data_IF_039932161381
#
_entry.id   IF_039932161381
#
_cell.length_a   1.000
_cell.length_b   1.000
_cell.length_c   1.000
_cell.angle_alpha   90.00
_cell.angle_beta   90.00
_cell.angle_gamma   90.00
#
_symmetry.space_group_name_H-M   'P 1'
#
loop_
_entity.id
_entity.type
_entity.pdbx_description
1 polymer ?
#
# COMPACT_ATOMS: atom_id res chain seq x y z
N UNK A 1 3.67 -12.47 18.16
CA UNK A 1 4.11 -12.72 16.98
C UNK A 1 2.99 -12.73 16.07
N UNK A 2 3.13 -12.39 14.57
CA UNK A 2 2.31 -12.05 13.48
C UNK A 2 0.81 -12.45 13.49
N UNK A 3 -0.18 -11.65 13.68
CA UNK A 3 -1.28 -12.11 13.53
C UNK A 3 -2.33 -11.42 11.91
N UNK A 4 -2.94 -12.32 11.33
CA UNK A 4 -3.45 -12.08 10.04
C UNK A 4 -4.85 -12.81 10.08
N UNK A 5 -5.86 -12.52 9.25
CA UNK A 5 -6.99 -13.16 8.93
C UNK A 5 -7.22 -13.58 7.36
N UNK A 6 -7.64 -14.20 6.98
CA UNK A 6 -8.42 -13.89 5.71
C UNK A 6 -9.59 -13.47 5.60
N UNK A 7 -9.87 -12.74 4.35
CA UNK A 7 -11.56 -11.70 4.28
C UNK A 7 -12.31 -11.67 3.02
N UNK A 8 -13.11 -11.19 3.22
CA UNK A 8 -13.78 -11.21 1.69
C UNK A 8 -13.44 -9.63 1.04
N UNK A 9 -12.60 -10.01 0.63
CA UNK A 9 -12.29 -8.96 -0.84
C UNK A 9 -13.21 -8.49 -1.63
N UNK A 10 -13.13 -6.68 -1.75
CA UNK A 10 -14.44 -5.97 -2.76
C UNK A 10 -13.14 -6.06 -4.02
N UNK A 11 -13.43 -6.80 -5.01
CA UNK A 11 -12.10 -6.56 -5.94
C UNK A 11 -13.11 -6.28 -7.45
N UNK A 12 -12.57 -6.08 -8.41
CA UNK A 12 -13.46 -5.78 -9.57
C UNK A 12 -13.93 -6.95 -10.42
N UNK A 13 -14.88 -6.98 -10.96
CA UNK A 13 -15.13 -8.25 -12.38
C UNK A 13 -13.81 -8.50 -13.36
N UNK A 14 -13.32 -9.48 -13.67
CA UNK A 14 -11.74 -9.48 -14.27
C UNK A 14 -11.87 -8.47 -16.02
N UNK A 15 -13.31 -8.23 -16.80
CA UNK A 15 -13.44 -7.51 -17.64
C UNK A 15 -13.28 -5.71 -17.06
N UNK A 16 -13.25 -5.77 -15.84
CA UNK A 16 -13.24 -4.39 -15.38
C UNK A 16 -11.68 -3.42 -14.68
N UNK A 17 -11.10 -5.19 -14.42
CA UNK A 17 -9.45 -4.09 -13.54
C UNK A 17 -9.32 -3.34 -14.04
N UNK A 18 -8.55 -3.42 -15.72
CA UNK A 18 -7.96 -2.42 -16.46
C UNK A 18 -8.72 -1.46 -15.57
N UNK A 19 -9.84 -0.93 -15.66
CA UNK A 19 -10.54 0.51 -15.94
C UNK A 19 -10.59 0.94 -14.54
N UNK A 20 -10.25 -0.33 -13.42
CA UNK A 20 -10.83 0.25 -12.08
C UNK A 20 -9.07 0.52 -11.37
N UNK A 21 -7.89 -0.14 -12.14
CA UNK A 21 -6.96 -0.12 -11.67
C UNK A 21 -6.05 1.46 -11.12
N UNK A 22 -5.42 1.55 -10.66
CA UNK A 22 -5.19 2.85 -10.44
C UNK A 22 -3.68 3.54 -10.04
N UNK A 23 -2.45 4.07 -9.99
CA UNK A 23 -1.44 4.09 -9.19
C UNK A 23 -1.73 4.47 -8.13
N UNK A 24 -1.12 4.55 -6.47
CA UNK A 24 -1.23 5.49 -5.62
C UNK A 24 -1.40 6.38 -5.43
N UNK A 25 -2.55 7.17 -4.17
CA UNK A 25 -2.52 8.13 -4.22
C UNK A 25 -1.61 9.28 -3.79
N UNK A 26 -0.20 8.75 -3.45
CA UNK A 26 1.32 9.98 -3.12
C UNK A 26 1.82 9.31 -4.39
N UNK A 27 1.77 8.94 -5.20
CA UNK A 27 2.58 8.68 -6.56
C UNK A 27 2.35 10.05 -7.73
N UNK A 28 1.40 10.60 -7.26
CA UNK A 28 0.85 11.50 -8.25
C UNK A 28 -0.21 12.72 -7.72
N UNK A 29 -0.18 13.90 -8.57
CA UNK A 29 -0.80 14.98 -7.84
C UNK A 29 -2.27 15.02 -8.95
N UNK A 30 -3.42 15.82 -8.24
CA UNK A 30 -4.49 15.89 -8.76
C UNK A 30 -4.59 16.09 -9.50
N UNK A 31 -3.65 16.78 -10.74
CA UNK A 31 -3.73 17.39 -12.15
C UNK A 31 -3.43 15.94 -13.06
N UNK A 32 -2.09 15.32 -12.58
CA UNK A 32 -2.29 13.57 -13.60
C UNK A 32 -3.38 13.18 -12.70
N UNK A 33 -4.03 12.67 -11.81
CA UNK A 33 -4.98 12.49 -11.35
C UNK A 33 -6.19 12.01 -12.35
N UNK A 34 -6.29 13.54 -12.83
CA UNK A 34 -7.70 14.06 -13.77
C UNK A 34 -7.36 13.61 -15.02
N UNK A 35 -5.99 13.73 -15.26
CA UNK A 35 -5.45 13.10 -16.81
C UNK A 35 -5.69 11.54 -16.90
N UNK A 36 -4.90 10.76 -15.94
CA UNK A 36 -5.11 9.45 -16.21
C UNK A 36 -6.54 9.02 -15.62
N UNK A 37 -7.46 9.78 -15.15
CA UNK A 37 -8.96 9.20 -15.12
C UNK A 37 -9.62 9.68 -16.04
N UNK A 38 -9.53 10.70 -17.10
CA UNK A 38 -10.01 11.36 -18.12
C UNK A 38 -11.05 10.31 -18.85
N UNK A 39 -12.20 10.29 -18.57
CA UNK A 39 -12.77 9.37 -19.27
C UNK A 39 -13.33 8.39 -18.86
N UNK A 40 -12.99 7.83 -17.83
CA UNK A 40 -13.16 6.44 -17.42
C UNK A 40 -13.76 6.84 -16.06
N UNK A 41 -15.09 6.77 -15.79
CA UNK A 41 -15.61 7.14 -14.75
C UNK A 41 -15.37 6.12 -13.41
N UNK A 42 -14.80 4.84 -13.99
CA UNK A 42 -14.50 3.22 -13.32
C UNK A 42 -12.86 3.56 -12.28
N UNK A 43 -12.44 4.45 -12.77
CA UNK A 43 -11.18 4.99 -12.52
C UNK A 43 -11.36 4.58 -10.66
N UNK A 44 -10.26 4.18 -9.95
CA UNK A 44 -10.47 4.23 -8.33
C UNK A 44 -9.51 5.81 -8.01
N UNK A 45 -9.17 6.34 -8.86
CA UNK A 45 -9.22 7.55 -8.45
C UNK A 45 -10.12 8.79 -8.78
N UNK A 46 -11.18 7.68 -8.62
CA UNK A 46 -12.35 8.42 -7.71
C UNK A 46 -12.79 8.66 -6.58
N UNK A 47 -12.22 7.57 -5.78
CA UNK A 47 -12.40 7.12 -4.41
C UNK A 47 -10.77 7.26 -3.82
N UNK A 48 -10.00 7.64 -4.52
CA UNK A 48 -8.43 7.78 -3.71
C UNK A 48 -8.43 9.04 -4.10
N UNK A 49 -8.26 9.83 -4.67
CA UNK A 49 -7.88 10.82 -5.47
C UNK A 49 -9.28 11.97 -5.61
N UNK A 50 -10.36 11.80 -4.71
CA UNK A 50 -11.86 12.53 -5.24
C UNK A 50 -12.08 13.88 -5.81
N UNK A 51 -10.53 14.73 -5.13
CA UNK A 51 -10.79 16.13 -5.80
C UNK A 51 -10.65 16.13 -7.09
N UNK A 52 -10.89 15.12 -8.02
CA UNK A 52 -10.73 15.41 -9.55
C UNK A 52 -12.34 15.44 -10.25
N UNK A 53 -13.19 15.29 -8.99
CA UNK A 53 -14.66 15.05 -8.96
C UNK A 53 -14.95 16.91 -9.39
N UNK A 54 -14.14 17.77 -8.67
CA UNK A 54 -14.66 19.05 -8.41
C UNK A 54 -14.14 19.91 -9.01
N UNK A 55 -14.42 21.06 -9.26
CA UNK A 55 -13.60 22.69 -10.09
C UNK A 55 -11.99 22.04 -9.78
N UNK A 56 -11.07 22.49 -10.63
CA UNK A 56 -9.54 22.57 -10.99
C UNK A 56 -9.09 24.22 -9.80
N UNK A 57 -8.48 23.46 -8.37
CA UNK A 57 -8.08 24.19 -7.61
C UNK A 57 -9.22 24.08 -6.22
N UNK A 58 -10.01 23.06 -6.07
CA UNK A 58 -10.14 22.61 -5.13
C UNK A 58 -9.76 22.39 -3.78
N UNK A 59 -9.41 22.19 -3.08
CA UNK A 59 -8.67 21.55 -1.84
C UNK A 59 -9.02 20.46 -1.24
N UNK A 60 -8.10 19.40 -1.82
CA UNK A 60 -8.05 18.05 -1.43
C UNK A 60 -8.61 17.58 -0.18
N UNK A 61 -8.59 18.61 0.79
CA UNK A 61 -8.43 18.45 1.86
C UNK A 61 -10.47 19.21 2.70
N UNK A 62 -10.59 19.40 1.71
CA UNK A 62 -12.54 19.73 2.02
C UNK A 62 -13.08 18.59 2.56
N UNK A 63 -14.14 18.85 3.33
CA UNK A 63 -15.00 17.89 3.58
C UNK A 63 -15.86 17.68 2.62
N UNK A 64 -15.95 17.93 1.74
CA UNK A 64 -16.61 17.22 0.51
C UNK A 64 -15.81 16.64 -0.69
N UNK A 65 -14.97 16.67 -0.48
CA UNK A 65 -13.96 15.42 -1.03
C UNK A 65 -14.02 14.26 -0.35
N UNK A 66 -13.60 13.81 1.06
CA UNK A 66 -14.00 13.30 1.71
C UNK A 66 -15.58 12.60 1.26
N UNK A 67 -16.22 13.17 1.35
CA UNK A 67 -17.79 12.81 1.26
C UNK A 67 -17.59 12.05 -0.06
N UNK A 68 -17.56 12.72 -1.10
CA UNK A 68 -17.32 12.39 -2.34
C UNK A 68 -16.69 11.07 -2.59
N UNK A 69 -15.81 10.61 -1.63
CA UNK A 69 -14.71 9.49 -1.91
C UNK A 69 -15.64 7.79 -1.44
N UNK A 70 -16.71 8.80 -0.58
CA UNK A 70 -17.72 7.34 -0.04
C UNK A 70 -18.95 7.55 -1.11
N UNK A 71 -19.36 8.29 -1.69
CA UNK A 71 -20.12 8.00 -2.35
C UNK A 71 -19.59 7.54 -3.53
N UNK A 72 -18.70 7.72 -4.21
CA UNK A 72 -17.87 7.09 -5.56
C UNK A 72 -17.70 5.27 -4.78
N UNK A 73 -17.35 5.26 -3.22
CA UNK A 73 -17.39 3.75 -3.18
C UNK A 73 -18.37 3.04 -2.97
N UNK A 74 -19.80 3.52 -2.66
CA UNK A 74 -20.84 3.12 -2.73
C UNK A 74 -21.61 3.04 -4.23
N UNK A 75 -20.92 4.13 -5.07
CA UNK A 75 -21.79 4.19 -6.61
C UNK A 75 -20.41 2.29 -7.22
N UNK A 76 -19.47 2.22 -6.95
CA UNK A 76 -18.69 1.60 -7.25
C UNK A 76 -19.32 0.23 -6.92
N UNK A 77 -19.78 -0.43 -5.87
CA UNK A 77 -20.59 -1.42 -5.80
C UNK A 77 -21.48 -1.38 -6.14
N UNK A 78 -22.69 -0.88 -5.99
CA UNK A 78 -24.06 -0.60 -6.70
C UNK A 78 -24.01 -0.59 -8.17
N UNK A 79 -22.94 -0.32 -8.95
CA UNK A 79 -22.68 -0.52 -10.32
C UNK A 79 -21.94 -1.74 -10.89
N UNK A 80 -21.78 -2.53 -9.60
CA UNK A 80 -20.81 -3.76 -9.96
C UNK A 80 -19.75 -3.71 -10.10
N UNK A 81 -18.69 -2.67 -10.40
CA UNK A 81 -17.61 -2.37 -10.87
C UNK A 81 -16.87 -3.40 -9.71
N UNK A 82 -17.11 -2.84 -8.08
CA UNK A 82 -16.44 -3.87 -7.03
C UNK A 82 -17.30 -4.56 -6.62
N UNK A 83 -16.98 -5.95 -6.73
CA UNK A 83 -17.86 -7.01 -6.09
C UNK A 83 -17.09 -7.51 -4.93
N UNK A 84 -18.17 -7.86 -3.88
CA UNK A 84 -17.77 -8.75 -2.45
C UNK A 84 -17.43 -10.01 -2.76
N UNK A 85 -16.26 -10.81 -2.65
CA UNK A 85 -16.34 -12.26 -2.33
C UNK A 85 -17.27 -12.68 -1.31
N UNK A 86 -17.82 -14.09 -1.82
CA UNK A 86 -18.97 -14.96 -0.79
C UNK A 86 -18.50 -15.47 0.37
N UNK A 87 -16.75 -15.58 0.10
CA UNK A 87 -16.87 -16.30 1.43
C UNK A 87 -14.82 -15.78 1.69
N UNK A 88 -14.79 -15.59 3.03
CA UNK A 88 -13.09 -15.10 3.05
C UNK A 88 -12.23 -15.87 2.77
N UNK A 89 -10.92 -15.08 1.67
CA UNK A 89 -10.08 -15.73 1.25
C UNK A 89 -8.23 -15.01 1.69
N UNK A 90 -7.49 -15.74 1.79
CA UNK A 90 -6.11 -15.12 1.20
C UNK A 90 -6.15 -15.18 -0.43
N UNK A 91 -5.32 -13.82 -0.40
CA UNK A 91 -4.97 -13.68 -2.11
C UNK A 91 -3.68 -13.77 -2.19
N UNK A 92 -3.33 -13.93 -3.49
CA UNK A 92 -1.84 -13.94 -3.86
C UNK A 92 -1.68 -12.51 -5.08
N UNK A 93 -0.63 -11.44 -4.85
CA UNK A 93 -0.71 -10.27 -6.01
C UNK A 93 1.07 -10.40 -6.18
N UNK A 94 1.21 -10.57 -7.87
CA UNK A 94 2.20 -10.33 -8.18
C UNK A 94 2.79 -8.94 -8.92
N UNK A 95 3.59 -8.61 -8.62
CA UNK A 95 4.19 -7.35 -9.68
C UNK A 95 5.27 -7.54 -10.28
N UNK A 96 5.41 -7.83 -11.48
CA UNK A 96 6.46 -7.86 -12.47
C UNK A 96 7.54 -6.76 -13.13
N UNK A 97 8.89 -6.48 -12.70
CA UNK A 97 9.01 -5.09 -13.00
C UNK A 97 10.84 -5.61 -13.60
N UNK A 98 11.10 -5.05 -14.58
CA UNK A 98 12.35 -5.18 -15.16
C UNK A 98 12.65 -6.71 -14.93
N UNK A 99 11.76 -7.88 -15.37
CA UNK A 99 12.11 -9.28 -15.36
C UNK A 99 11.94 -10.24 -14.12
N UNK A 100 11.84 -9.24 -13.22
CA UNK A 100 12.08 -10.14 -11.85
C UNK A 100 10.25 -9.56 -11.19
N UNK A 101 10.13 -10.90 -10.85
CA UNK A 101 8.41 -11.21 -10.07
C UNK A 101 8.74 -11.52 -8.69
N UNK A 102 7.78 -10.38 -7.98
CA UNK A 102 7.28 -10.76 -6.22
C UNK A 102 6.03 -11.19 -6.12
N UNK A 103 5.84 -11.76 -5.44
CA UNK A 103 4.77 -12.81 -4.94
C UNK A 103 4.60 -12.43 -3.37
N UNK A 104 3.32 -11.76 -3.27
CA UNK A 104 2.84 -11.43 -1.96
C UNK A 104 1.72 -11.97 -1.76
N UNK A 105 1.23 -12.02 -0.79
CA UNK A 105 0.03 -12.67 0.05
C UNK A 105 -0.76 -11.28 0.75
N UNK A 106 -1.45 -11.18 0.34
CA UNK A 106 -3.14 -10.01 0.58
C UNK A 106 -3.58 -10.62 1.91
N UNK A 107 -3.92 -9.90 2.60
CA UNK A 107 -3.93 -10.34 4.36
C UNK A 107 -4.75 -9.26 4.98
N UNK A 108 -5.72 -9.35 5.62
CA UNK A 108 -5.52 -8.42 7.20
C UNK A 108 -4.89 -8.78 8.04
N UNK A 109 -3.99 -7.80 8.18
CA UNK A 109 -2.91 -7.78 9.20
C UNK A 109 -3.63 -6.83 10.57
N UNK A 110 -3.52 -7.41 11.95
CA UNK A 110 -3.73 -6.95 12.91
C UNK A 110 -3.52 -5.97 13.70
N UNK A 111 -4.57 -4.80 13.66
CA UNK A 111 -4.05 -3.78 14.05
C UNK A 111 -3.38 -3.45 15.78
N UNK A 112 -3.60 -4.30 16.78
CA UNK A 112 -2.52 -4.32 17.82
C UNK A 112 -1.40 -5.03 17.13
N UNK A 113 -1.05 -5.68 16.57
CA UNK A 113 0.83 -6.09 16.23
C UNK A 113 1.03 -4.91 15.79
N UNK A 114 0.29 -3.58 15.20
CA UNK A 114 1.21 -2.52 15.11
C UNK A 114 1.62 -1.89 16.36
N UNK A 115 0.34 -1.93 17.16
CA UNK A 115 0.66 -1.28 17.94
C UNK A 115 1.66 -1.64 19.32
N UNK A 116 1.78 -2.67 19.53
CA UNK A 116 2.40 -3.60 20.22
C UNK A 116 4.22 -3.81 19.57
N UNK A 117 4.06 -2.88 18.18
CA UNK A 117 5.82 -3.45 17.50
C UNK A 117 5.80 -4.53 17.33
N UNK A 118 5.01 -5.06 17.25
CA UNK A 118 5.21 -6.50 16.40
C UNK A 118 5.52 -6.62 14.39
N UNK A 119 4.50 -5.18 14.23
CA UNK A 119 4.92 -4.73 12.71
C UNK A 119 5.81 -3.82 13.06
N UNK A 120 6.55 -3.85 12.28
CA UNK A 120 8.30 -2.86 12.63
C UNK A 120 8.13 -1.96 11.98
N UNK A 121 8.07 -0.07 12.19
CA UNK A 121 8.31 0.71 11.69
C UNK A 121 9.75 0.88 11.40
N UNK A 122 10.50 1.85 10.24
CA UNK A 122 11.43 2.15 9.81
C UNK A 122 11.27 3.94 9.87
N UNK A 123 10.11 4.78 9.82
CA UNK A 123 9.70 5.70 9.19
C UNK A 123 8.72 6.50 10.34
N UNK A 124 9.04 7.82 10.91
CA UNK A 124 7.95 8.39 11.34
C UNK A 124 6.80 8.68 10.55
N UNK A 125 5.85 8.59 10.84
CA UNK A 125 4.40 9.59 10.26
C UNK A 125 4.88 10.96 10.76
N UNK A 126 3.61 11.54 9.65
CA UNK A 126 3.54 12.82 9.78
C UNK A 126 1.79 13.26 10.38
N UNK A 127 1.70 14.01 11.35
CA UNK A 127 0.42 13.89 11.96
C UNK A 127 -0.46 14.30 10.96
N UNK A 128 -0.09 15.18 10.28
CA UNK A 128 -1.34 16.10 9.09
C UNK A 128 -1.57 15.13 7.80
N UNK A 129 -0.45 14.18 7.53
CA UNK A 129 -0.79 13.06 6.36
C UNK A 129 -1.37 11.68 6.97
N UNK A 130 -1.39 11.69 8.37
CA UNK A 130 -2.31 10.57 8.95
C UNK A 130 -3.73 11.23 9.42
N UNK A 131 -3.93 12.21 9.88
CA UNK A 131 -5.58 13.02 9.71
C UNK A 131 -5.94 12.60 8.39
N UNK A 132 -5.68 13.24 7.38
CA UNK A 132 -5.99 12.55 6.34
C UNK A 132 -6.75 11.50 5.65
N UNK A 133 -5.24 10.40 6.11
CA UNK A 133 -5.63 9.01 5.46
C UNK A 133 -6.64 8.50 6.86
N UNK A 134 -6.75 9.15 8.24
CA UNK A 134 -7.66 8.70 8.82
C UNK A 134 -9.50 8.80 8.48
N UNK A 135 -8.95 10.23 7.70
CA UNK A 135 -10.61 10.77 7.38
C UNK A 135 -11.21 9.73 6.30
N UNK A 136 -10.09 9.66 5.41
CA UNK A 136 -10.50 8.67 4.36
C UNK A 136 -11.06 7.04 4.99
N UNK A 137 -9.91 6.13 5.94
CA UNK A 137 -10.77 5.46 6.01
C UNK A 137 -12.08 5.24 7.16
N UNK A 138 -11.96 6.26 8.07
CA UNK A 138 -13.41 6.31 8.82
C UNK A 138 -14.39 6.53 7.55
N UNK A 139 -14.43 7.86 6.29
CA UNK A 139 -15.48 7.71 5.98
C UNK A 139 -15.91 7.13 5.11
N UNK A 140 -15.09 6.11 4.28
CA UNK A 140 -14.80 5.26 3.41
C UNK A 140 -15.83 3.35 4.44
N UNK A 141 -15.41 3.41 5.87
CA UNK A 141 -15.33 2.70 6.15
C UNK A 141 -14.71 1.71 5.80
N UNK A 142 -13.00 1.53 4.98
CA UNK A 142 -12.72 0.60 4.62
C UNK A 142 -11.22 1.07 4.40
N UNK A 143 -10.34 -0.21 3.95
CA UNK A 143 -8.91 0.03 3.76
C UNK A 143 -9.24 0.22 1.79
N UNK A 144 -8.92 1.15 1.18
CA UNK A 144 -9.54 1.30 -0.12
C UNK A 144 -7.42 0.60 -0.89
N UNK A 145 -6.73 0.96 0.22
CA UNK A 145 -5.09 0.94 -0.49
C UNK A 145 -4.46 -0.64 0.36
N UNK A 146 -3.62 -1.45 -0.21
CA UNK A 146 -2.85 -1.98 1.04
C UNK A 146 -1.86 -1.64 1.08
N UNK A 147 -1.33 -1.77 2.76
CA UNK A 147 0.22 -1.62 3.11
C UNK A 147 1.58 -2.45 2.16
N UNK A 148 1.76 -2.17 1.94
CA UNK A 148 3.71 -2.84 1.69
C UNK A 148 3.92 -3.91 2.52
N UNK A 149 3.93 -4.94 3.55
CA UNK A 149 4.57 -5.37 4.08
C UNK A 149 5.89 -6.72 3.44
N UNK A 150 6.99 -6.42 4.38
CA UNK A 150 7.60 -7.66 4.27
C UNK A 150 8.01 -8.80 5.02
N UNK A 151 8.38 -10.00 4.87
CA UNK A 151 8.48 -11.03 5.97
C UNK A 151 9.70 -12.23 6.03
N UNK A 152 10.35 -12.64 6.93
CA UNK A 152 11.51 -13.44 5.97
C UNK A 152 10.83 -14.74 5.59
N UNK A 153 11.83 -15.03 4.56
CA UNK A 153 11.41 -15.88 3.65
C UNK A 153 10.78 -17.62 4.24
N UNK A 154 9.69 -17.69 3.43
CA UNK A 154 8.98 -19.13 4.29
C UNK A 154 8.94 -20.31 3.20
N UNK A 155 9.11 -21.76 3.37
CA UNK A 155 9.24 -22.72 2.72
C UNK A 155 7.99 -23.18 2.58
N UNK A 156 7.07 -22.91 3.26
CA UNK A 156 5.58 -23.62 3.55
C UNK A 156 4.88 -22.36 2.59
N UNK A 157 4.80 -20.90 3.15
CA UNK A 157 4.12 -20.15 2.26
C UNK A 157 4.56 -20.35 0.81
N UNK A 158 6.17 -20.20 0.04
CA UNK A 158 6.95 -20.23 -1.03
C UNK A 158 5.88 -21.51 -1.42
N UNK A 159 5.88 -22.75 -1.03
CA UNK A 159 5.10 -24.11 -1.68
C UNK A 159 4.20 -23.54 -1.89
N UNK A 160 2.81 -23.18 -0.94
CA UNK A 160 1.42 -23.03 -1.26
C UNK A 160 1.41 -21.82 -2.25
N UNK A 161 1.95 -20.44 -2.46
CA UNK A 161 2.09 -19.72 -3.58
C UNK A 161 2.42 -20.04 -5.11
N UNK A 162 3.42 -21.33 -5.01
CA UNK A 162 3.57 -21.99 -6.14
C UNK A 162 2.69 -22.62 -6.73
N UNK A 163 1.94 -23.44 -5.56
CA UNK A 163 0.92 -24.36 -5.98
C UNK A 163 0.06 -23.19 -6.76
N UNK A 164 -0.70 -22.22 -7.06
CA UNK A 164 -1.28 -21.42 -7.17
C UNK A 164 -0.87 -20.49 -8.48
N UNK A 165 0.23 -20.23 -8.61
CA UNK A 165 0.81 -19.82 -9.90
C UNK A 165 1.21 -20.07 -10.95
N UNK A 166 0.92 -21.69 -11.00
CA UNK A 166 1.03 -22.65 -12.20
C UNK A 166 -0.43 -22.55 -12.89
N UNK A 167 -1.63 -22.06 -12.39
CA UNK A 167 -2.52 -21.96 -12.87
C UNK A 167 -3.01 -20.29 -13.29
N UNK A 168 -3.81 -20.09 -14.12
CA UNK A 168 -4.45 -19.10 -15.18
C UNK A 168 -4.74 -18.79 -13.90
N UNK A 169 -4.36 -16.95 -13.68
CA UNK A 169 -4.46 -15.77 -12.69
C UNK A 169 -6.09 -15.53 -13.01
N UNK A 170 -6.49 -14.85 -12.13
CA UNK A 170 -7.47 -14.06 -12.25
C UNK A 170 -7.82 -12.78 -12.95
N UNK A 171 -6.73 -12.17 -12.88
CA UNK A 171 -6.21 -10.99 -13.35
C UNK A 171 -4.77 -11.07 -13.90
N UNK A 172 -4.25 -10.19 -14.94
CA UNK A 172 -3.32 -10.44 -15.37
C UNK A 172 -3.41 -9.49 -17.10
N UNK A 173 -2.30 -8.14 -16.41
CA UNK A 173 -2.23 -7.38 -17.33
C UNK A 173 -1.39 -6.16 -17.12
N UNK A 174 -0.77 -5.87 -17.93
CA UNK A 174 0.19 -4.76 -17.87
C UNK A 174 -0.41 -3.30 -17.53
N UNK A 175 -0.12 -2.67 -16.47
CA UNK A 175 -0.72 -1.03 -16.45
C UNK A 175 -0.12 0.37 -17.28
N UNK A 176 -1.20 0.65 -18.09
CA UNK A 176 -0.81 1.86 -18.82
C UNK A 176 0.25 2.81 -18.45
N UNK A 177 1.78 3.21 -18.58
CA UNK A 177 1.98 4.33 -18.26
C UNK A 177 3.53 3.66 -17.35
N UNK A 178 3.56 3.27 -16.50
CA UNK A 178 4.44 2.00 -15.91
C UNK A 178 5.53 1.30 -16.18
N UNK A 179 4.62 0.38 -17.26
CA UNK A 179 4.92 -1.11 -17.78
C UNK A 179 5.43 -1.67 -16.75
N UNK A 180 4.45 -1.95 -15.58
CA UNK A 180 4.32 -2.86 -14.54
C UNK A 180 3.42 -3.78 -14.90
N UNK A 181 3.94 -5.60 -14.76
CA UNK A 181 2.76 -6.59 -15.20
C UNK A 181 2.17 -6.34 -13.44
N UNK A 182 0.90 -6.91 -13.57
CA UNK A 182 0.00 -7.06 -11.92
C UNK A 182 -0.87 -8.29 -12.23
N UNK A 183 -0.24 -8.91 -11.29
CA UNK A 183 -1.18 -10.33 -11.54
C UNK A 183 -1.76 -10.89 -10.12
N UNK A 184 -2.83 -11.63 -10.27
CA UNK A 184 -3.43 -11.95 -8.67
C UNK A 184 -4.04 -13.50 -8.74
N UNK A 185 -4.40 -14.31 -8.07
CA UNK A 185 -4.56 -15.23 -7.75
C UNK A 185 -5.62 -15.38 -6.69
N UNK A 186 -6.48 -15.99 -6.44
CA UNK A 186 -6.95 -16.47 -4.86
C UNK A 186 -6.72 -17.80 -4.21
N UNK A 187 -6.68 -18.18 -2.70
CA UNK A 187 -6.29 -19.05 -2.28
C UNK A 187 -7.59 -18.99 -1.39
N UNK A 188 -8.37 -20.41 -2.03
CA UNK A 188 -9.73 -20.65 -1.98
C UNK A 188 -9.77 -22.27 -1.06
N UNK A 189 -8.47 -23.11 -0.83
CA UNK A 189 -8.47 -24.57 -0.16
C UNK A 189 -8.30 -24.04 1.20
N UNK A 190 -9.14 -25.16 2.21
CA UNK A 190 -9.17 -24.28 3.32
C UNK A 190 -8.03 -24.92 4.23
N UNK A 191 -7.39 -25.96 3.52
CA UNK A 191 -5.59 -26.60 4.26
C UNK A 191 -4.86 -25.60 4.09
N UNK A 192 -4.89 -24.97 2.81
CA UNK A 192 -4.44 -23.98 2.40
C UNK A 192 -3.82 -22.52 3.10
N UNK A 193 -5.36 -22.10 3.11
CA UNK A 193 -5.63 -20.83 4.36
C UNK A 193 -5.04 -20.92 5.24
N UNK A 194 -5.59 -22.22 6.17
CA UNK A 194 -4.79 -22.89 7.97
C UNK A 194 -3.56 -22.37 7.63
N UNK A 195 -2.94 -23.01 6.76
CA UNK A 195 -1.50 -22.91 6.63
C UNK A 195 -1.00 -21.59 6.60
N UNK A 196 -1.33 -20.73 5.49
CA UNK A 196 -0.98 -19.35 5.84
C UNK A 196 -1.51 -18.73 6.87
N UNK A 197 -2.18 -18.87 7.48
CA UNK A 197 -2.93 -18.39 8.87
C UNK A 197 -1.51 -18.71 10.07
N UNK A 198 -0.95 -20.28 10.11
CA UNK A 198 -0.61 -20.81 11.24
C UNK A 198 0.80 -20.52 10.76
N UNK A 199 1.80 -20.35 9.52
CA UNK A 199 2.97 -19.53 9.32
C UNK A 199 3.10 -18.16 9.99
N UNK A 200 2.36 -17.72 9.32
CA UNK A 200 2.63 -15.75 10.05
C UNK A 200 2.33 -15.91 11.35
N UNK A 201 1.45 -16.87 12.22
CA UNK A 201 1.42 -16.86 13.93
C UNK A 201 2.70 -17.39 14.13
N UNK A 202 3.62 -17.76 13.62
CA UNK A 202 4.99 -18.27 13.64
C UNK A 202 5.96 -17.12 13.90
N UNK A 203 5.87 -16.27 13.08
CA UNK A 203 6.74 -14.88 12.55
C UNK A 203 6.92 -14.19 13.97
N UNK A 204 8.19 -13.54 14.08
CA UNK A 204 8.00 -12.67 15.84
C UNK A 204 7.64 -11.54 14.81
N UNK A 205 7.75 -10.88 13.66
CA UNK A 205 7.42 -9.54 13.12
C UNK A 205 6.92 -9.64 11.40
N UNK A 206 6.24 -8.46 11.37
CA UNK A 206 6.21 -8.55 9.83
C UNK A 206 6.83 -6.66 10.44
N UNK A 207 7.52 -6.38 8.61
CA UNK A 207 8.38 -5.11 8.44
C UNK A 207 7.55 -4.22 7.38
N UNK A 208 7.24 -2.93 7.54
CA UNK A 208 6.07 -2.04 6.64
C UNK A 208 7.79 -1.59 5.77
N UNK A 209 7.62 -1.97 4.53
CA UNK A 209 7.99 -1.49 3.23
C UNK A 209 7.88 -0.04 2.53
N UNK A 210 6.13 0.05 2.44
CA UNK A 210 6.16 1.30 2.57
C UNK A 210 4.11 1.28 3.00
N UNK A 211 3.98 2.22 2.96
CA UNK A 211 2.76 2.89 3.44
C UNK A 211 2.44 3.02 5.16
N UNK A 212 3.32 3.37 5.74
CA UNK A 212 3.91 3.64 7.29
C UNK A 212 2.34 4.75 7.64
N UNK A 213 2.18 5.79 6.69
CA UNK A 213 0.96 6.44 6.46
C UNK A 213 -0.19 5.43 7.09
N UNK A 214 -0.92 4.58 5.89
CA UNK A 214 -1.56 4.27 6.16
C UNK A 214 -1.61 3.01 6.98
N UNK A 215 -0.48 2.67 7.44
CA UNK A 215 -0.98 1.72 8.62
C UNK A 215 -1.45 2.59 9.63
N UNK A 216 -0.38 3.55 10.30
CA UNK A 216 -1.00 4.47 11.24
C UNK A 216 -2.08 4.68 11.49
N UNK A 217 -2.69 5.27 10.05
CA UNK A 217 -4.19 5.84 10.19
C UNK A 217 -4.97 4.68 10.57
N UNK A 218 -4.75 3.22 9.40
CA UNK A 218 -5.59 2.06 10.16
C UNK A 218 -5.66 1.85 11.14
N UNK A 219 -4.39 1.53 12.36
CA UNK A 219 -4.34 1.54 13.69
C UNK A 219 -5.46 2.71 14.52
N UNK A 220 -5.22 3.84 13.85
CA UNK A 220 -5.64 4.93 14.78
C UNK A 220 -7.50 4.59 15.09
N UNK A 221 -7.90 4.68 13.72
CA UNK A 221 -9.05 4.16 13.23
C UNK A 221 -9.83 2.87 13.96
N UNK A 222 -8.85 1.68 14.08
CA UNK A 222 -9.17 0.54 14.31
C UNK A 222 -9.39 0.71 16.05
N UNK A 223 -8.34 1.69 16.69
CA UNK A 223 -8.59 1.60 18.01
C UNK A 223 -9.55 2.56 18.50
N UNK A 224 -10.14 3.71 17.74
CA UNK A 224 -11.59 4.77 17.84
C UNK A 224 -12.48 3.89 18.25
N UNK A 225 -12.72 2.81 16.35
CA UNK A 225 -13.72 1.99 16.67
C UNK A 225 -14.24 1.16 17.97
N UNK A 226 -12.76 0.44 18.18
CA UNK A 226 -12.48 -0.63 19.63
C UNK A 226 -13.57 0.21 20.43
N UNK A 227 -13.10 1.43 20.99
CA UNK A 227 -13.60 2.41 22.00
C UNK A 227 -14.79 2.55 21.66
N UNK A 228 -15.58 2.70 21.11
CA UNK A 228 -16.90 3.03 20.45
C UNK A 228 -17.73 1.70 20.21
N UNK A 229 -17.29 0.44 20.67
CA UNK A 229 -18.04 -0.48 20.60
C UNK A 229 -18.37 -1.01 21.74
N UNK A 230 -19.26 -1.59 23.06
CA UNK A 230 -19.37 -1.59 23.66
C UNK A 230 -19.45 -3.07 23.63
N UNK A 231 -19.87 -3.86 22.68
CA UNK A 231 -19.50 -5.43 22.35
C UNK A 231 -18.19 -5.73 22.19
N UNK A 232 -16.56 -5.43 21.91
CA UNK A 232 -16.13 -5.40 21.28
C UNK A 232 -15.14 -7.03 21.89
N UNK A 233 -14.61 -7.52 21.01
CA UNK A 233 -14.20 -8.99 20.89
C UNK A 233 -12.71 -8.81 20.76
N UNK A 234 -12.32 -8.39 19.90
CA UNK A 234 -11.19 -8.03 19.32
C UNK A 234 -10.77 -9.02 17.98
N UNK A 235 -12.09 -9.80 17.19
CA UNK A 235 -12.00 -9.80 16.07
C UNK A 235 -12.77 -9.44 14.97
N UNK A 236 -13.25 -8.30 15.33
CA UNK A 236 -14.36 -7.31 14.22
C UNK A 236 -13.50 -7.12 13.54
N UNK A 237 -13.83 -6.80 12.10
CA UNK A 237 -13.11 -6.22 10.82
C UNK A 237 -12.10 -5.04 10.97
N UNK A 238 -12.45 -3.99 12.47
CA UNK A 238 -11.65 -2.71 12.28
C UNK A 238 -10.74 -3.20 12.83
N UNK A 239 -10.47 -4.33 13.70
CA UNK A 239 -8.99 -4.70 14.39
C UNK A 239 -8.12 -5.63 13.18
N UNK A 240 -8.66 -5.12 12.00
CA UNK A 240 -7.89 -5.58 10.89
C UNK A 240 -7.57 -4.38 9.56
N UNK A 241 -6.26 -4.54 8.88
CA UNK A 241 -6.26 -3.67 7.84
C UNK A 241 -5.88 -4.48 6.56
N UNK A 242 -5.52 -3.73 5.35
CA UNK A 242 -5.59 -4.44 4.77
C UNK A 242 -3.68 -4.63 4.41
N UNK A 243 -2.63 -5.67 3.52
CA UNK A 243 -1.87 -5.43 3.40
C UNK A 243 -1.24 -6.22 2.32
N UNK A 244 -0.40 -6.08 1.68
CA UNK A 244 0.47 -7.48 1.16
C UNK A 244 2.05 -7.48 1.21
N UNK A 245 1.83 -9.09 1.70
CA UNK A 245 3.33 -9.56 2.98
C UNK A 245 3.73 -9.87 1.46
N UNK A 246 4.92 -9.39 1.12
CA UNK A 246 6.08 -9.90 0.39
C UNK A 246 7.37 -10.50 0.72
N UNK A 247 7.94 -11.59 0.71
CA UNK A 247 8.84 -12.21 0.88
C UNK A 247 10.22 -11.72 0.88
N UNK A 248 10.98 -11.61 1.81
CA UNK A 248 12.75 -10.35 1.66
C UNK A 248 13.06 -10.89 0.65
N UNK A 249 13.62 -11.99 0.40
CA UNK A 249 13.88 -12.45 -0.39
C UNK A 249 13.48 -12.39 -2.10
N UNK A 250 12.63 -11.72 -2.52
CA UNK A 250 12.01 -11.31 -3.35
C UNK A 250 11.88 -9.88 -3.56
N UNK A 251 12.16 -8.99 -2.64
CA UNK A 251 12.36 -7.49 -2.50
C UNK A 251 13.78 -7.29 -3.41
N UNK A 252 13.55 -6.13 -3.71
CA UNK A 252 14.32 -5.01 -4.43
C UNK A 252 14.64 -3.64 -3.88
N UNK A 253 15.55 -3.15 -3.23
CA UNK A 253 15.87 -2.43 -2.44
C UNK A 253 16.32 -1.32 -3.31
N UNK A 254 16.21 0.11 -3.69
CA UNK A 254 16.36 0.78 -4.50
C UNK A 254 16.93 2.07 -4.16
N UNK A 255 18.04 2.98 -4.67
CA UNK A 255 18.20 4.11 -3.61
C UNK A 255 17.15 5.43 -3.98
N UNK A 256 17.06 5.99 -3.32
CA UNK A 256 16.33 7.15 -3.01
C UNK A 256 17.38 8.36 -2.77
N UNK A 257 17.30 8.84 -3.98
CA UNK A 257 18.37 10.04 -4.55
C UNK A 257 17.40 11.47 -3.97
N UNK A 258 17.84 12.49 -3.61
CA UNK A 258 17.40 13.70 -3.36
C UNK A 258 17.66 15.20 -4.31
N UNK A 259 16.80 15.51 -5.33
CA UNK A 259 17.50 16.62 -5.91
C UNK A 259 17.09 18.12 -5.56
N UNK A 260 18.46 18.82 -5.32
CA UNK A 260 18.14 19.94 -4.80
C UNK A 260 18.12 20.76 -5.91
N UNK A 261 16.82 21.32 -6.09
CA UNK A 261 16.72 22.46 -7.24
C UNK A 261 17.00 24.18 -6.63
N UNK A 262 16.69 24.36 -5.73
CA UNK A 262 17.15 25.65 -5.19
C UNK A 262 18.33 25.66 -4.18
N UNK A 263 18.81 27.18 -3.80
CA UNK A 263 19.99 27.08 -3.07
C UNK A 263 19.20 27.54 -1.76
N UNK A 264 17.95 28.32 -1.55
CA UNK A 264 17.14 29.04 -1.00
C UNK A 264 18.57 30.37 -0.73
N UNK A 265 18.87 30.92 -1.81
CA UNK A 265 19.65 32.05 -1.66
C UNK A 265 21.15 32.03 -1.54
N UNK A 266 21.42 30.75 -1.35
CA UNK A 266 22.91 30.51 -0.97
C UNK A 266 23.68 30.33 -2.59
N UNK A 267 25.05 30.73 -2.57
CA UNK A 267 25.62 30.30 -3.36
C UNK A 267 26.50 29.02 -2.93
N UNK A 268 26.82 28.16 -4.12
CA UNK A 268 27.12 26.59 -4.41
C UNK A 268 28.24 26.50 -3.12
N UNK A 269 29.44 27.30 -3.21
CA UNK A 269 30.49 27.53 -1.93
C UNK A 269 29.81 27.40 -0.91
N UNK A 270 28.69 28.38 -0.31
CA UNK A 270 28.28 28.66 0.86
C UNK A 270 26.96 27.78 1.27
N UNK A 271 26.29 26.79 0.29
CA UNK A 271 25.74 25.77 0.53
C UNK A 271 26.45 24.73 0.83
N UNK A 272 27.39 24.21 0.14
CA UNK A 272 28.61 23.05 0.65
C UNK A 272 29.19 23.56 1.63
N UNK A 273 29.42 24.81 2.50
CA UNK A 273 29.96 25.22 3.69
C UNK A 273 29.01 24.76 4.58
N UNK A 274 28.18 24.89 4.11
CA UNK A 274 27.13 24.61 5.38
C UNK A 274 26.65 23.59 5.44
N UNK A 275 26.89 22.59 4.43
CA UNK A 275 26.63 21.16 4.57
C UNK A 275 27.52 20.62 5.36
N UNK A 276 29.03 20.86 5.08
CA UNK A 276 29.93 20.83 5.91
C UNK A 276 30.14 20.72 7.41
N UNK A 277 29.00 21.44 8.29
CA UNK A 277 28.82 21.86 9.50
C UNK A 277 28.22 20.04 9.86
N UNK A 278 27.38 19.47 9.46
CA UNK A 278 26.92 18.42 9.83
C UNK A 278 27.16 17.04 9.39
N UNK A 279 27.81 17.21 7.74
CA UNK A 279 28.14 16.51 7.34
C UNK A 279 29.60 16.31 6.40
N UNK A 280 30.36 15.02 6.22
CA UNK A 280 31.08 15.11 5.14
C UNK A 280 30.71 15.20 3.89
N UNK A 281 31.69 16.13 3.25
CA UNK A 281 31.31 16.33 1.69
C UNK A 281 32.28 16.42 0.63
N UNK A 282 31.90 15.31 -0.16
CA UNK A 282 33.06 15.15 -1.10
C UNK A 282 32.64 15.50 -2.74
N UNK A 283 33.70 16.10 -3.43
CA UNK A 283 32.72 15.53 -4.86
C UNK A 283 33.54 14.16 -5.16
N UNK A 284 32.03 14.08 -6.39
CA UNK A 284 33.02 12.69 -6.75
C UNK A 284 32.40 13.03 -8.16
N UNK A 285 32.92 13.77 -8.84
CA UNK A 285 32.30 14.12 -10.70
C UNK A 285 31.21 13.93 -10.90
N UNK A 286 31.23 14.10 -12.52
CA UNK A 286 29.92 13.51 -13.31
C UNK A 286 28.88 12.63 -12.91
N UNK A 287 29.83 11.40 -13.02
CA UNK A 287 29.08 10.00 -13.09
C UNK A 287 28.34 10.11 -11.91
N UNK A 288 26.98 9.30 -11.87
CA UNK A 288 26.60 8.70 -10.53
C UNK A 288 26.99 8.00 -9.44
N UNK A 289 27.19 7.97 -8.58
CA UNK A 289 28.08 7.62 -7.49
C UNK A 289 27.07 6.51 -6.49
N UNK A 290 27.25 5.55 -6.13
CA UNK A 290 26.58 4.35 -5.73
C UNK A 290 27.30 3.72 -4.33
N UNK A 291 26.74 3.47 -3.73
CA UNK A 291 27.50 2.94 -2.43
C UNK A 291 28.07 1.62 -2.82
N UNK A 292 29.22 0.93 -2.67
CA UNK A 292 29.74 -0.04 -3.12
C UNK A 292 29.71 -1.15 -2.42
N UNK A 293 29.43 -1.05 -1.04
CA UNK A 293 28.75 -2.46 -0.07
C UNK A 293 27.96 -1.73 0.64
N UNK A 294 27.19 -2.82 1.31
CA UNK A 294 26.53 -2.39 2.97
C UNK A 294 26.97 -1.69 3.79
N UNK A 295 26.55 -0.87 4.33
CA UNK A 295 26.71 -0.19 5.32
C UNK A 295 27.97 1.02 5.09
N UNK A 296 28.08 1.40 3.54
CA UNK A 296 28.68 2.29 2.72
C UNK A 296 27.90 3.63 2.60
N UNK A 297 27.82 4.78 4.00
CA UNK A 297 27.40 5.93 3.99
C UNK A 297 27.70 7.11 3.04
N UNK A 298 26.79 7.73 2.04
CA UNK A 298 27.64 8.40 1.21
C UNK A 298 26.90 9.89 1.48
#
# INVERSE_FOLDING_TARGET
MAIIKPFKGIRPPQNLVEQVASRPYDVLNSEEARTEAAGNEKSLYHIIKPEIDFPVGTDEHDERVYVKASENFQKFQDKGWLVQDSKELYYIYAQTMNGKTQYGLVVGAYVPDYTNGIIKKHELTRRDKEEDRMKHVRINNANIEPVFFAYPDNVALNTIVKKYTIHTPVYDFIAPGDGFRHTFWMIDNDEDMATVTKEFATMPALYIADGHHRSAAAALVGAEKAKQNPNHRGNEEYNYFMAVCFPAGQLTIIDYNRVVKDLNGLTPSEFLKALKKNFEVTEKGRKTYKPDKLHNFS
#
